data_IF_343823162536
#
_entry.id   IF_343823162536
#
_cell.length_a   1.000
_cell.length_b   1.000
_cell.length_c   1.000
_cell.angle_alpha   90.00
_cell.angle_beta   90.00
_cell.angle_gamma   90.00
#
_symmetry.space_group_name_H-M   'P 1'
#
loop_
_entity.id
_entity.type
_entity.pdbx_description
1 polymer ?
#
# COMPACT_ATOMS: atom_id res chain seq x y z
N UNK A 1 -6.21 38.04 -25.31
CA UNK A 1 -5.82 38.48 -26.08
C UNK A 1 -5.72 40.13 -26.41
N UNK A 2 -6.70 40.75 -26.33
CA UNK A 2 -6.89 42.05 -26.82
C UNK A 2 -5.35 42.35 -25.54
N UNK A 3 -5.17 42.29 -24.28
CA UNK A 3 -4.29 43.02 -23.11
C UNK A 3 -3.33 42.55 -23.53
N UNK A 4 -2.46 41.39 -24.20
CA UNK A 4 -1.47 40.84 -24.14
C UNK A 4 -1.05 42.06 -25.90
N UNK A 5 -1.84 42.19 -26.60
CA UNK A 5 -1.72 43.04 -27.52
C UNK A 5 -1.67 44.58 -27.61
N UNK A 6 -2.06 44.78 -26.20
CA UNK A 6 -1.71 46.44 -25.87
C UNK A 6 -0.63 46.73 -25.12
N UNK A 7 -0.18 45.82 -24.09
CA UNK A 7 1.29 45.76 -23.51
C UNK A 7 1.85 45.46 -24.55
N UNK A 8 2.07 44.39 -25.04
CA UNK A 8 2.96 44.41 -26.30
C UNK A 8 3.37 45.39 -27.66
N UNK A 9 1.86 46.02 -27.72
CA UNK A 9 1.99 47.36 -28.35
C UNK A 9 2.83 48.94 -27.45
N UNK A 10 2.71 48.61 -26.12
CA UNK A 10 3.10 49.94 -25.58
C UNK A 10 4.65 49.78 -25.55
N UNK A 11 5.19 48.19 -25.23
CA UNK A 11 6.57 47.88 -24.82
C UNK A 11 7.32 48.23 -26.31
N UNK A 12 6.71 47.74 -27.66
CA UNK A 12 7.30 47.81 -28.52
C UNK A 12 7.89 49.14 -29.37
N UNK A 13 6.37 50.08 -28.95
CA UNK A 13 6.77 51.76 -28.75
C UNK A 13 7.84 52.45 -28.05
N UNK A 14 7.78 51.71 -26.81
CA UNK A 14 9.17 52.39 -25.60
C UNK A 14 10.28 51.86 -26.16
N UNK A 15 10.43 50.67 -26.91
CA UNK A 15 11.65 50.19 -27.58
C UNK A 15 12.21 50.82 -28.57
N UNK A 16 11.46 50.93 -29.51
CA UNK A 16 11.67 52.16 -30.86
C UNK A 16 12.21 53.49 -30.33
N UNK A 17 11.34 54.15 -29.48
CA UNK A 17 12.36 55.42 -28.86
C UNK A 17 13.35 55.63 -27.97
N UNK A 18 13.89 54.11 -27.62
CA UNK A 18 14.67 54.34 -26.90
C UNK A 18 15.67 53.81 -27.55
N UNK A 19 17.09 54.60 -27.44
CA UNK A 19 18.10 54.00 -27.73
C UNK A 19 19.27 53.26 -27.54
N UNK A 20 18.50 52.91 -26.27
CA UNK A 20 18.97 51.68 -26.15
C UNK A 20 18.37 50.81 -25.44
N UNK A 21 18.66 49.17 -24.98
CA UNK A 21 17.43 48.16 -24.12
C UNK A 21 17.02 48.53 -23.28
N UNK A 22 15.26 48.70 -22.86
CA UNK A 22 14.81 48.89 -22.37
C UNK A 22 15.33 48.28 -20.90
N UNK A 23 14.87 49.48 -20.02
CA UNK A 23 16.04 48.85 -18.41
C UNK A 23 14.53 47.97 -17.57
N UNK A 24 15.14 47.23 -16.59
CA UNK A 24 13.78 46.36 -16.06
C UNK A 24 12.71 47.75 -15.37
N UNK A 25 13.05 48.39 -15.30
CA UNK A 25 12.65 49.80 -14.18
C UNK A 25 11.49 50.53 -15.35
N UNK A 26 11.74 50.55 -16.40
CA UNK A 26 11.14 50.98 -17.32
C UNK A 26 10.03 50.45 -18.09
N UNK A 27 10.44 48.90 -18.03
CA UNK A 27 9.19 47.60 -18.17
C UNK A 27 8.39 47.74 -17.51
N UNK A 28 8.98 47.74 -16.13
CA UNK A 28 7.88 47.58 -14.84
C UNK A 28 7.14 49.19 -14.83
N UNK A 29 7.10 50.10 -15.38
CA UNK A 29 6.56 51.15 -15.15
C UNK A 29 5.76 51.07 -16.19
N UNK A 30 5.94 50.40 -17.57
CA UNK A 30 4.46 50.52 -18.94
C UNK A 30 3.81 49.28 -18.09
N UNK A 31 4.24 48.71 -17.47
CA UNK A 31 3.43 47.55 -17.21
C UNK A 31 3.00 47.58 -16.26
N UNK A 32 2.89 48.72 -15.44
CA UNK A 32 2.09 49.16 -14.38
C UNK A 32 1.20 50.56 -14.98
N UNK A 33 1.39 51.55 -16.01
CA UNK A 33 0.53 52.35 -16.48
C UNK A 33 -0.49 51.41 -17.29
N UNK A 34 -0.45 50.08 -18.07
CA UNK A 34 -1.27 49.42 -18.49
C UNK A 34 -2.13 48.87 -17.89
N UNK A 35 -1.71 48.25 -16.73
CA UNK A 35 -2.53 47.77 -15.67
C UNK A 35 -3.59 48.83 -15.01
N UNK A 36 -2.95 50.17 -14.47
CA UNK A 36 -4.11 51.45 -14.23
C UNK A 36 -4.96 52.01 -15.36
N UNK A 37 -4.48 51.99 -16.62
CA UNK A 37 -5.60 52.25 -17.33
C UNK A 37 -6.27 51.64 -18.08
N UNK A 38 -6.60 50.31 -17.59
CA UNK A 38 -7.74 49.17 -17.58
C UNK A 38 -8.79 49.05 -16.94
N UNK A 39 -9.06 50.16 -16.32
CA UNK A 39 -9.98 50.07 -14.94
C UNK A 39 -10.03 49.31 -14.16
N UNK A 40 -9.25 49.82 -13.08
CA UNK A 40 -8.78 49.47 -11.48
C UNK A 40 -9.84 48.78 -10.59
N UNK A 41 -10.32 47.79 -10.85
CA UNK A 41 -10.50 47.21 -9.74
C UNK A 41 -9.55 45.32 -9.15
N UNK A 42 -8.47 45.52 -9.97
CA UNK A 42 -8.21 44.47 -8.80
C UNK A 42 -7.41 45.09 -7.63
N UNK A 43 -8.48 44.98 -6.69
CA UNK A 43 -8.17 45.84 -5.39
C UNK A 43 -7.00 45.30 -4.77
N UNK A 44 -6.23 45.83 -3.68
CA UNK A 44 -5.32 44.93 -3.04
C UNK A 44 -5.86 43.95 -2.26
N UNK A 45 -7.13 43.38 -2.00
CA UNK A 45 -7.55 42.79 -1.47
C UNK A 45 -7.88 40.99 -2.51
N UNK A 46 -8.12 42.01 -3.91
CA UNK A 46 -7.75 40.55 -4.93
C UNK A 46 -6.60 40.40 -5.11
N UNK A 47 -5.62 40.74 -5.09
CA UNK A 47 -4.39 40.52 -4.83
C UNK A 47 -3.58 39.59 -3.70
N UNK A 48 -4.53 39.51 -2.96
CA UNK A 48 -4.41 39.07 -1.28
C UNK A 48 -4.57 37.82 -1.45
N UNK A 49 -6.34 37.64 -2.14
CA UNK A 49 -6.76 36.19 -2.39
C UNK A 49 -5.98 35.52 -3.34
N UNK A 50 -5.35 36.02 -4.58
CA UNK A 50 -4.98 35.40 -5.44
C UNK A 50 -3.90 34.95 -4.57
N UNK A 51 -2.92 35.33 -3.93
CA UNK A 51 -2.14 34.90 -3.37
C UNK A 51 -1.92 33.91 -2.92
N UNK A 52 -2.99 34.25 -1.78
CA UNK A 52 -3.90 32.85 -0.62
C UNK A 52 -3.82 31.62 -1.01
N UNK A 53 -4.87 32.22 -2.53
CA UNK A 53 -5.15 30.78 -3.64
C UNK A 53 -4.26 30.05 -4.10
N UNK A 54 -3.18 31.02 -4.46
CA UNK A 54 -1.89 30.26 -4.99
C UNK A 54 -1.08 29.59 -3.57
N UNK A 55 -1.02 30.15 -2.48
CA UNK A 55 -0.52 29.55 -1.31
C UNK A 55 -1.04 28.16 -0.87
N UNK A 56 -2.61 27.91 -0.72
CA UNK A 56 -3.02 26.97 -1.01
C UNK A 56 -3.19 25.94 -1.97
N UNK A 57 -3.11 26.29 -3.50
CA UNK A 57 -2.70 25.52 -4.12
C UNK A 57 -1.43 24.84 -4.20
N UNK A 58 -0.32 25.34 -3.67
CA UNK A 58 0.90 25.13 -3.90
C UNK A 58 1.30 24.11 -2.43
N UNK A 59 0.24 24.01 -1.51
CA UNK A 59 0.10 23.32 -0.32
C UNK A 59 -0.53 22.34 -0.98
N UNK A 60 -1.54 22.41 -1.37
CA UNK A 60 -2.28 20.93 -2.20
C UNK A 60 -1.69 20.28 -2.61
N UNK A 61 -0.57 20.88 -3.50
CA UNK A 61 0.30 20.35 -4.34
C UNK A 61 1.18 19.48 -4.06
N UNK A 62 1.82 19.58 -2.66
CA UNK A 62 3.12 19.40 -1.82
C UNK A 62 2.26 18.30 -1.48
N UNK A 63 1.40 18.01 -0.79
CA UNK A 63 0.28 16.91 0.32
C UNK A 63 0.23 16.04 -0.85
N UNK A 64 -0.61 16.34 -2.06
CA UNK A 64 -0.50 15.52 -3.12
C UNK A 64 0.49 14.83 -3.65
N UNK A 65 1.57 15.53 -3.23
CA UNK A 65 2.69 14.95 -3.82
C UNK A 65 3.58 13.67 -2.61
N UNK A 66 3.32 14.20 -1.37
CA UNK A 66 4.11 13.45 -0.27
C UNK A 66 2.79 11.94 -0.29
N UNK A 67 1.61 12.36 -0.21
CA UNK A 67 1.00 10.91 -0.19
C UNK A 67 0.95 10.10 -1.58
N UNK A 68 1.61 10.81 -2.58
CA UNK A 68 1.81 9.84 -3.77
C UNK A 68 2.96 9.14 -3.11
N UNK A 69 3.68 9.43 -2.53
CA UNK A 69 5.93 8.99 -2.42
C UNK A 69 4.90 7.50 -1.57
N UNK A 70 3.94 7.62 -0.94
CA UNK A 70 3.44 6.32 0.19
C UNK A 70 2.76 4.92 -0.62
N UNK A 71 2.77 5.45 -2.00
CA UNK A 71 2.62 4.74 -3.17
C UNK A 71 1.11 3.96 -2.48
N UNK A 72 -0.14 4.78 -2.42
CA UNK A 72 -1.02 4.37 -2.39
C UNK A 72 -1.84 2.92 -3.03
N UNK A 73 -1.71 2.69 -4.54
CA UNK A 73 -1.89 2.27 -5.58
C UNK A 73 -1.32 0.54 -4.84
N UNK A 74 0.10 0.26 -4.58
CA UNK A 74 1.14 -0.85 -4.36
C UNK A 74 0.04 -1.36 -3.18
N UNK A 75 -0.13 -0.69 -1.92
CA UNK A 75 -0.64 -0.78 -0.84
C UNK A 75 -2.13 -1.60 -0.92
N UNK A 76 -2.93 -0.76 -2.05
CA UNK A 76 -4.02 -1.75 -2.80
C UNK A 76 -3.98 -2.90 -3.08
N UNK A 77 -3.13 -2.54 -4.29
CA UNK A 77 -3.03 -3.97 -5.27
C UNK A 77 -2.44 -5.01 -5.12
N UNK A 78 -1.21 -4.64 -4.39
CA UNK A 78 -0.25 -6.11 -3.69
C UNK A 78 -0.11 -6.36 -2.16
N UNK A 79 0.02 -5.10 -1.71
CA UNK A 79 0.16 -5.69 0.12
C UNK A 79 -0.86 -6.11 0.75
N UNK A 80 -1.40 -5.27 0.87
CA UNK A 80 -3.08 -6.10 1.36
C UNK A 80 -3.67 -6.82 0.74
N UNK A 81 -4.00 -7.24 -0.43
CA UNK A 81 -3.84 -8.86 -0.90
C UNK A 81 -3.24 -9.45 -0.61
N UNK A 82 -1.94 -9.40 -0.90
CA UNK A 82 -0.87 -10.86 -0.72
C UNK A 82 -1.07 -11.11 1.22
N UNK A 83 -0.93 -9.95 2.06
CA UNK A 83 -0.99 -10.18 3.21
C UNK A 83 -2.59 -10.85 3.87
N UNK A 84 -3.72 -10.44 3.51
CA UNK A 84 -4.07 -11.10 3.46
C UNK A 84 -4.65 -12.98 3.07
N UNK A 85 -4.59 -13.05 1.58
CA UNK A 85 -4.02 -14.88 1.29
C UNK A 85 -3.10 -15.64 2.18
N UNK A 86 -1.85 -14.47 2.41
CA UNK A 86 -0.98 -15.32 3.45
C UNK A 86 -1.68 -15.48 4.97
N UNK A 87 -2.32 -14.64 5.60
CA UNK A 87 -3.09 -14.52 6.86
C UNK A 87 -4.13 -16.26 6.66
N UNK A 88 -4.98 -16.13 5.59
CA UNK A 88 -6.03 -16.91 5.13
C UNK A 88 -5.40 -18.79 4.92
N UNK A 89 -4.20 -18.46 4.09
CA UNK A 89 -3.37 -19.38 4.04
C UNK A 89 -2.45 -20.13 5.89
N UNK A 90 -2.01 -19.14 6.64
CA UNK A 90 -1.73 -19.57 7.83
C UNK A 90 -2.95 -20.32 8.62
N UNK A 91 -4.65 -20.16 8.42
CA UNK A 91 -5.42 -20.11 9.11
C UNK A 91 -5.61 -21.46 9.06
N UNK A 92 -5.59 -21.78 7.35
CA UNK A 92 -6.15 -23.50 7.09
C UNK A 92 -4.83 -24.07 6.94
N UNK A 93 -3.93 -23.63 6.93
CA UNK A 93 -2.40 -24.59 7.56
C UNK A 93 -2.56 -25.19 9.23
N UNK A 94 -3.34 -24.06 9.75
CA UNK A 94 -3.30 -24.77 11.67
C UNK A 94 -4.36 -25.59 11.75
N UNK A 95 -5.56 -25.11 11.10
CA UNK A 95 -6.34 -26.13 11.16
C UNK A 95 -6.28 -27.29 10.79
N UNK A 96 -5.32 -28.10 9.13
CA UNK A 96 -5.09 -29.17 8.97
C UNK A 96 -4.59 -29.75 10.32
N UNK A 97 -2.91 -28.89 10.33
CA UNK A 97 -2.26 -29.19 11.18
C UNK A 97 -3.12 -29.94 12.92
N UNK A 98 -4.19 -29.29 13.16
CA UNK A 98 -5.02 -29.42 14.17
C UNK A 98 -5.91 -30.84 14.30
N UNK A 99 -6.17 -30.70 13.12
CA UNK A 99 -7.07 -32.19 12.52
C UNK A 99 -5.98 -33.18 12.70
N UNK A 100 -4.75 -33.36 11.75
CA UNK A 100 -3.76 -34.46 12.06
C UNK A 100 -3.48 -34.83 13.22
N UNK A 101 -3.23 -33.80 14.39
CA UNK A 101 -2.72 -33.85 15.77
C UNK A 101 -4.16 -34.81 16.76
N UNK A 102 -5.69 -34.58 16.14
CA UNK A 102 -6.27 -35.51 16.79
C UNK A 102 -6.40 -36.58 15.86
N UNK A 103 -6.06 -36.73 14.95
CA UNK A 103 -5.85 -38.20 14.35
C UNK A 103 -4.96 -39.26 15.11
N UNK A 104 -4.06 -37.99 15.48
CA UNK A 104 -2.67 -39.16 16.00
C UNK A 104 -3.32 -39.68 17.74
N UNK A 105 -3.74 -38.24 18.33
CA UNK A 105 -4.66 -38.62 19.58
C UNK A 105 -5.71 -39.92 19.20
N UNK A 106 -6.54 -40.19 18.59
CA UNK A 106 -7.39 -41.04 18.53
C UNK A 106 -6.69 -42.14 18.65
N UNK A 107 -5.47 -42.36 17.76
CA UNK A 107 -5.09 -43.61 17.32
C UNK A 107 -3.83 -44.20 18.92
N UNK A 108 -3.68 -42.94 19.65
CA UNK A 108 -3.23 -43.28 20.81
C UNK A 108 -4.13 -43.66 21.92
N UNK A 109 -5.29 -43.12 21.63
CA UNK A 109 -6.51 -43.40 22.55
C UNK A 109 -6.84 -45.18 22.37
N UNK A 110 -6.62 -45.74 20.71
CA UNK A 110 -6.61 -47.42 20.82
C UNK A 110 -6.29 -48.24 21.88
N UNK A 111 -4.34 -47.73 21.49
CA UNK A 111 -3.23 -48.24 22.01
C UNK A 111 -3.87 -48.24 23.92
N UNK A 112 -4.02 -47.04 24.36
CA UNK A 112 -4.67 -46.92 25.46
C UNK A 112 -5.80 -47.64 26.22
N UNK A 113 -6.90 -48.04 24.89
CA UNK A 113 -7.60 -49.29 25.60
C UNK A 113 -6.93 -50.82 25.42
N UNK A 114 -6.13 -50.74 24.55
CA UNK A 114 -5.34 -52.27 24.79
C UNK A 114 -4.59 -52.55 26.10
N UNK A 115 -3.85 -51.40 26.66
CA UNK A 115 -2.84 -51.61 27.82
C UNK A 115 -3.51 -51.82 29.17
N UNK A 116 -2.99 -52.01 30.35
CA UNK A 116 -3.45 -52.05 31.50
C UNK A 116 -4.11 -50.79 31.92
N UNK A 117 -5.19 -50.67 33.06
CA UNK A 117 -5.96 -49.60 33.11
C UNK A 117 -5.24 -48.70 33.81
N UNK A 118 -4.21 -48.60 34.69
CA UNK A 118 -3.17 -47.61 35.11
C UNK A 118 -2.45 -47.04 34.20
N UNK A 119 -2.12 -47.76 33.14
CA UNK A 119 -1.29 -47.09 31.91
C UNK A 119 -1.93 -46.06 30.48
N UNK A 120 -3.38 -46.95 30.89
CA UNK A 120 -4.39 -46.95 29.63
C UNK A 120 -5.26 -45.35 30.18
N UNK A 121 -5.08 -44.94 31.54
CA UNK A 121 -5.38 -43.84 32.10
C UNK A 121 -5.02 -43.07 31.94
N UNK A 122 -3.43 -42.92 32.22
CA UNK A 122 -2.43 -41.96 32.13
C UNK A 122 -2.63 -41.71 30.27
N UNK A 123 -2.66 -42.19 29.41
CA UNK A 123 -2.54 -42.27 28.12
C UNK A 123 -3.69 -41.27 27.35
N UNK A 124 -5.10 -41.53 28.10
CA UNK A 124 -6.16 -40.79 27.89
C UNK A 124 -6.10 -39.74 28.66
N UNK A 125 -5.88 -39.48 29.63
CA UNK A 125 -5.57 -37.96 30.60
C UNK A 125 -4.77 -36.84 29.51
N UNK A 126 -2.91 -37.62 29.24
CA UNK A 126 -2.43 -37.09 28.18
C UNK A 126 -3.34 -36.55 27.00
N UNK A 127 -4.04 -37.47 26.06
CA UNK A 127 -4.44 -37.25 24.84
C UNK A 127 -5.78 -36.05 25.46
N UNK A 128 -6.21 -36.19 26.58
CA UNK A 128 -7.97 -34.91 26.77
C UNK A 128 -6.88 -33.52 27.08
N UNK A 129 -5.92 -33.49 27.72
CA UNK A 129 -5.17 -32.50 27.76
C UNK A 129 -4.49 -32.11 26.28
N UNK A 130 -4.07 -32.75 25.40
CA UNK A 130 -3.73 -32.25 24.23
C UNK A 130 -5.34 -31.49 23.58
N UNK A 131 -6.05 -32.57 23.41
CA UNK A 131 -7.33 -31.68 23.36
C UNK A 131 -7.78 -30.28 23.53
N UNK A 132 -7.87 -30.00 25.15
CA UNK A 132 -8.19 -29.12 25.34
C UNK A 132 -6.83 -27.99 24.90
N UNK A 133 -5.60 -28.03 24.56
CA UNK A 133 -4.79 -27.61 24.45
C UNK A 133 -4.93 -26.99 23.05
N UNK A 134 -5.44 -27.57 21.95
CA UNK A 134 -5.47 -27.58 20.94
C UNK A 134 -6.80 -26.63 20.74
N UNK A 135 -7.46 -26.53 21.37
CA UNK A 135 -9.21 -25.60 21.30
C UNK A 135 -8.45 -24.04 21.30
N UNK A 136 -7.03 -23.56 21.69
CA UNK A 136 -6.52 -22.35 21.01
C UNK A 136 -6.47 -21.63 19.69
N UNK A 137 -6.89 -22.77 19.01
CA UNK A 137 -6.62 -22.60 17.61
C UNK A 137 -7.81 -21.82 16.83
N UNK A 138 -9.09 -22.05 17.76
CA UNK A 138 -10.11 -21.20 17.25
C UNK A 138 -10.27 -19.40 17.90
N UNK A 139 -9.26 -19.53 19.01
CA UNK A 139 -9.26 -17.86 19.07
C UNK A 139 -8.36 -17.58 18.42
N UNK A 140 -7.39 -18.08 17.60
CA UNK A 140 -5.99 -17.72 16.87
C UNK A 140 -6.94 -17.57 15.28
N UNK A 141 -7.63 -18.27 14.93
CA UNK A 141 -8.38 -18.14 13.69
C UNK A 141 -9.48 -17.44 13.51
N UNK A 142 -9.92 -16.88 14.83
CA UNK A 142 -10.90 -15.54 15.36
C UNK A 142 -9.99 -14.59 15.22
N UNK A 143 -8.61 -14.30 15.71
CA UNK A 143 -8.10 -13.17 16.08
C UNK A 143 -7.31 -12.96 14.62
N UNK A 144 -7.03 -13.58 13.44
CA UNK A 144 -6.56 -13.21 12.53
C UNK A 144 -7.45 -13.20 11.60
N UNK A 145 -8.61 -13.35 11.50
CA UNK A 145 -9.77 -12.85 10.90
C UNK A 145 -10.54 -11.51 11.09
N UNK A 146 -10.22 -10.59 12.85
CA UNK A 146 -10.04 -9.93 12.81
C UNK A 146 -8.61 -8.91 12.26
N UNK A 147 -7.85 -9.02 12.23
CA UNK A 147 -6.72 -8.71 11.56
C UNK A 147 -7.25 -8.58 10.15
N UNK A 148 -7.33 -9.63 9.38
CA UNK A 148 -8.06 -9.48 7.70
C UNK A 148 -9.08 -8.64 7.61
N UNK A 149 -9.87 -8.33 8.57
CA UNK A 149 -11.50 -7.38 8.34
C UNK A 149 -10.64 -5.95 8.57
N UNK A 150 -9.46 -5.97 9.64
CA UNK A 150 -8.80 -4.52 9.81
C UNK A 150 -7.92 -3.97 8.10
N UNK A 151 -7.51 -5.11 7.51
CA UNK A 151 -6.50 -4.84 6.66
C UNK A 151 -7.46 -4.36 5.54
N UNK A 152 -8.77 -5.04 5.07
CA UNK A 152 -9.61 -4.73 4.33
C UNK A 152 -10.70 -3.54 4.70
N UNK A 153 -10.56 -2.97 5.76
CA UNK A 153 -10.59 -1.45 6.79
C UNK A 153 -9.72 0.00 5.83
N UNK A 154 -8.49 -0.67 6.16
CA UNK A 154 -7.55 0.00 5.46
C UNK A 154 -7.29 0.10 3.95
N UNK A 155 -7.73 -0.65 3.38
CA UNK A 155 -8.02 -0.66 1.89
C UNK A 155 -9.21 0.03 1.50
N UNK A 156 -10.22 0.18 1.60
CA UNK A 156 -11.22 0.83 1.73
C UNK A 156 -11.22 2.51 1.56
N UNK A 157 -9.69 2.95 2.87
CA UNK A 157 -9.50 4.08 3.30
C UNK A 157 -8.72 4.51 2.18
N UNK A 158 -7.66 3.74 1.51
CA UNK A 158 -6.79 3.82 1.05
C UNK A 158 -7.50 4.24 -0.96
N UNK A 159 -8.42 3.29 -1.20
CA UNK A 159 -9.40 3.89 -2.17
C UNK A 159 -10.16 4.58 -2.33
N UNK A 160 -10.43 5.35 -1.03
CA UNK A 160 -10.72 6.91 -0.69
C UNK A 160 -9.65 7.88 -0.88
N UNK A 161 -9.29 7.80 -0.17
CA UNK A 161 -7.64 8.73 -0.50
C UNK A 161 -7.32 8.58 -2.22
N UNK A 162 -7.04 7.46 -2.77
CA UNK A 162 -6.80 7.32 -4.19
C UNK A 162 -7.87 8.55 -4.94
N UNK A 163 -9.31 8.30 -5.16
CA UNK A 163 -10.02 8.71 -5.29
C UNK A 163 -10.43 10.11 -5.33
N UNK A 164 -10.15 10.61 -4.00
CA UNK A 164 -10.17 11.89 -3.90
C UNK A 164 -8.80 12.85 -4.18
N UNK A 165 -7.73 12.26 -4.35
CA UNK A 165 -6.64 13.19 -4.22
C UNK A 165 -6.42 13.19 -6.22
N UNK A 166 -7.28 11.90 -7.10
CA UNK A 166 -7.14 11.74 -8.62
C UNK A 166 -5.85 10.94 -9.06
N UNK A 167 -6.23 9.83 -9.56
CA UNK A 167 -5.38 9.13 -10.42
C UNK A 167 -4.54 9.74 -11.16
N UNK A 168 -4.52 10.80 -11.87
CA UNK A 168 -3.27 11.93 -12.16
C UNK A 168 -2.06 12.19 -11.10
N UNK A 169 -2.63 12.89 -10.14
CA UNK A 169 -1.67 12.83 -8.79
C UNK A 169 -0.30 11.85 -8.69
N UNK A 170 -1.11 10.32 -8.40
CA UNK A 170 -0.34 9.00 -8.27
C UNK A 170 0.08 8.83 -9.07
N UNK A 171 -0.16 8.58 -10.78
CA UNK A 171 0.66 8.07 -12.17
C UNK A 171 1.53 9.27 -12.35
N UNK A 172 1.82 10.47 -11.79
CA UNK A 172 2.79 11.33 -12.22
C UNK A 172 3.81 11.48 -11.90
N UNK A 173 4.47 10.79 -10.63
CA UNK A 173 5.38 10.16 -9.72
C UNK A 173 5.22 8.90 -9.91
N UNK A 174 5.90 8.05 -10.71
CA UNK A 174 6.61 6.67 -10.53
C UNK A 174 8.12 7.53 -10.65
N UNK A 175 8.90 7.40 -9.59
CA UNK A 175 10.47 7.35 -8.87
C UNK A 175 10.72 6.03 -9.80
N UNK A 176 11.97 6.04 -9.91
CA UNK A 176 12.31 4.39 -10.76
C UNK A 176 12.22 3.51 -8.69
N UNK A 177 11.79 2.45 -9.36
CA UNK A 177 11.34 1.11 -8.45
C UNK A 177 12.64 1.53 -7.56
N UNK A 178 12.13 1.32 -6.42
CA UNK A 178 13.10 1.08 -5.25
C UNK A 178 14.20 0.26 -5.93
N UNK A 179 15.46 0.39 -5.76
CA UNK A 179 16.63 -0.37 -6.12
C UNK A 179 16.26 -1.46 -5.60
N UNK A 180 15.89 -2.52 -6.10
CA UNK A 180 15.44 -3.89 -5.18
C UNK A 180 16.48 -4.04 -4.16
N UNK A 181 16.32 -3.36 -3.03
CA UNK A 181 17.04 -3.52 -1.38
C UNK A 181 17.33 -5.48 -1.87
N UNK A 182 18.37 -5.66 -2.41
CA UNK A 182 18.71 -7.30 -2.40
C UNK A 182 18.69 -7.55 -0.51
N UNK A 183 17.18 -7.53 -0.36
CA UNK A 183 16.95 -8.04 0.70
C UNK A 183 17.99 -9.98 0.84
N UNK A 184 19.14 -9.82 0.82
CA UNK A 184 19.78 -10.94 1.38
C UNK A 184 19.59 -11.20 2.42
N UNK A 185 18.64 -11.63 3.48
CA UNK A 185 17.70 -11.76 4.03
C UNK A 185 18.28 -13.73 4.12
N UNK A 186 18.93 -14.66 4.49
CA UNK A 186 19.27 -15.69 4.68
C UNK A 186 18.35 -16.47 5.10
N UNK A 187 17.14 -16.11 6.36
CA UNK A 187 16.03 -16.26 6.76
C UNK A 187 15.33 -16.37 5.89
N UNK A 188 14.67 -15.77 4.59
CA UNK A 188 13.80 -15.19 3.81
C UNK A 188 13.91 -16.52 3.02
N UNK A 189 15.29 -17.24 2.76
CA UNK A 189 15.18 -18.50 2.11
C UNK A 189 14.89 -19.86 2.67
N UNK A 190 15.15 -19.81 4.42
CA UNK A 190 14.28 -20.81 5.16
C UNK A 190 12.89 -20.28 5.30
N UNK A 191 12.27 -19.18 5.40
CA UNK A 191 10.74 -19.16 5.72
C UNK A 191 10.08 -19.76 4.19
N UNK A 192 10.03 -20.65 3.97
CA UNK A 192 8.80 -21.30 3.55
C UNK A 192 7.49 -21.40 3.98
N UNK A 193 6.55 -20.55 4.16
CA UNK A 193 5.33 -21.00 4.59
C UNK A 193 4.86 -21.79 4.31
N UNK A 194 3.46 -22.45 4.35
CA UNK A 194 2.68 -22.71 3.81
C UNK A 194 2.27 -23.10 2.65
N UNK A 195 2.58 -23.86 1.54
CA UNK A 195 2.47 -23.31 0.57
C UNK A 195 1.20 -23.47 -0.35
N UNK A 196 0.62 -22.70 -0.66
CA UNK A 196 -1.14 -22.31 -1.58
C UNK A 196 -1.25 -23.31 -2.45
N UNK A 197 -2.35 -23.96 -1.99
CA UNK A 197 -2.36 -25.46 -2.87
C UNK A 197 -2.64 -25.35 -4.57
N UNK A 198 -2.24 -23.87 -5.13
CA UNK A 198 -1.90 -23.74 -6.36
C UNK A 198 -0.40 -23.67 -7.21
N UNK A 199 0.24 -23.70 -5.94
CA UNK A 199 1.95 -23.62 -6.20
C UNK A 199 2.84 -24.68 -5.19
N UNK A 200 1.81 -25.43 -4.67
CA UNK A 200 2.45 -26.68 -3.95
C UNK A 200 2.50 -28.00 -5.13
N UNK A 201 4.66 -27.58 -5.08
CA UNK A 201 4.87 -29.34 -5.62
C UNK A 201 3.85 -30.26 -5.89
N UNK A 202 3.03 -31.13 -6.76
CA UNK A 202 2.41 -31.98 -6.40
C UNK A 202 3.15 -33.56 -6.01
N UNK A 203 2.13 -34.44 -5.11
CA UNK A 203 2.97 -35.89 -4.79
C UNK A 203 3.62 -36.25 -6.01
N UNK A 204 2.47 -36.32 -7.25
CA UNK A 204 3.03 -37.18 -8.64
C UNK A 204 4.27 -36.57 -9.14
N UNK A 205 4.44 -35.04 -8.65
CA UNK A 205 5.60 -34.49 -9.44
C UNK A 205 6.87 -34.69 -8.31
N UNK A 206 6.87 -35.09 -7.42
CA UNK A 206 7.61 -35.55 -6.62
C UNK A 206 7.98 -36.61 -6.65
N UNK A 207 7.46 -37.31 -6.69
CA UNK A 207 7.64 -38.72 -7.25
C UNK A 207 8.06 -39.04 -8.89
N UNK A 208 8.18 -38.29 -9.42
CA UNK A 208 8.23 -38.09 -10.97
C UNK A 208 9.98 -37.36 -10.38
N UNK A 209 10.45 -36.63 -9.93
CA UNK A 209 11.50 -36.32 -10.14
C UNK A 209 12.01 -37.05 -9.18
N UNK A 210 11.85 -37.93 -8.13
CA UNK A 210 12.44 -38.96 -7.39
C UNK A 210 13.20 -39.80 -8.31
N UNK A 211 12.07 -40.38 -8.98
CA UNK A 211 12.15 -41.60 -10.52
C UNK A 211 12.95 -40.78 -11.49
N UNK A 212 13.54 -39.81 -11.39
CA UNK A 212 14.60 -39.26 -12.42
C UNK A 212 16.11 -39.41 -12.16
N UNK A 213 15.82 -39.68 -10.50
CA UNK A 213 17.56 -39.81 -9.55
C UNK A 213 18.03 -41.41 -9.66
N UNK A 214 17.02 -42.37 -10.42
CA UNK A 214 17.44 -43.63 -10.26
C UNK A 214 17.81 -44.23 -11.78
#
# INVERSE_FOLDING_TARGET
>A
MAEQKLLRQRLDAAAAEARAPLSRDMVAGIVREVLDSMGGDVSAHDLRLYRELEELARYIHHVKSEVAAIRPADIRDEHIPTATDELDAVVGATETATFAIFDACDAIGAVAGAVDAENGAKLNDAVTRIYEACNFQDITGQRITKVVKALRHIETKVEALVAALGEEAFHASDPPPPAAEAEDDPDKALLHGPQSAGQAISQDEIDRLLASFD
#
